data_IF_959995509967
#
_entry.id   IF_959995509967
#
_cell.length_a   1.000
_cell.length_b   1.000
_cell.length_c   1.000
_cell.angle_alpha   90.00
_cell.angle_beta   90.00
_cell.angle_gamma   90.00
#
_symmetry.space_group_name_H-M   'P 1'
#
loop_
_entity.id
_entity.type
_entity.pdbx_description
1 polymer ?
#
# COMPACT_ATOMS: atom_id res chain seq x y z
N UNK A 1 -8.43 -6.47 7.61
CA UNK A 1 -8.15 -5.42 8.19
C UNK A 1 -8.94 -4.21 8.03
N UNK A 2 -8.70 -3.19 8.60
CA UNK A 2 -9.45 -1.85 9.05
C UNK A 2 -8.37 -0.81 8.00
N UNK A 3 -8.74 0.22 7.14
CA UNK A 3 -7.80 1.60 6.80
C UNK A 3 -9.05 2.60 6.64
N UNK A 4 -8.45 3.85 7.39
CA UNK A 4 -9.36 5.13 7.61
C UNK A 4 -8.40 6.09 6.94
N UNK A 5 -8.87 6.90 6.14
CA UNK A 5 -8.32 7.97 5.78
C UNK A 5 -8.71 9.50 6.08
N UNK A 6 -8.23 10.51 6.39
CA UNK A 6 -8.47 11.80 5.86
C UNK A 6 -7.92 12.36 5.19
N UNK A 7 -8.53 12.83 4.06
CA UNK A 7 -7.85 13.79 3.01
C UNK A 7 -8.31 15.34 3.31
N UNK A 8 -7.46 16.41 3.36
CA UNK A 8 -7.53 17.44 3.70
C UNK A 8 -6.94 18.69 2.74
N UNK A 9 -7.21 19.63 2.48
CA UNK A 9 -6.16 20.64 1.93
C UNK A 9 -5.04 20.96 2.49
N UNK A 10 -4.81 20.56 4.22
CA UNK A 10 -3.36 20.71 4.64
C UNK A 10 -2.76 19.59 4.63
N UNK A 11 -3.22 18.51 4.68
CA UNK A 11 -2.64 17.43 5.18
C UNK A 11 -3.32 15.77 4.42
N UNK A 12 -2.83 14.86 4.41
CA UNK A 12 -3.37 13.44 3.90
C UNK A 12 -3.06 12.43 4.99
N UNK A 13 -3.95 11.67 5.44
CA UNK A 13 -3.55 10.91 7.11
C UNK A 13 -4.09 9.72 7.15
N UNK A 14 -3.62 8.48 7.35
CA UNK A 14 -4.29 7.15 7.44
C UNK A 14 -4.01 6.83 8.57
N UNK A 15 -4.94 5.77 9.09
CA UNK A 15 -5.62 4.96 9.97
C UNK A 15 -5.45 3.83 9.86
N UNK A 16 -4.72 2.67 10.13
CA UNK A 16 -5.07 0.89 10.40
C UNK A 16 -5.28 0.12 11.31
N UNK A 17 -5.70 -1.02 11.25
CA UNK A 17 -5.37 -2.06 12.00
C UNK A 17 -5.54 -3.53 11.78
N UNK A 18 -4.72 -4.21 12.00
CA UNK A 18 -5.05 -5.33 11.46
C UNK A 18 -4.62 -6.46 12.89
N UNK A 19 -4.83 -7.51 12.69
CA UNK A 19 -4.86 -8.77 13.87
C UNK A 19 -2.89 -9.65 13.44
N UNK A 20 -2.59 -9.79 14.83
CA UNK A 20 -1.02 -9.92 14.45
C UNK A 20 -1.22 -10.98 15.13
N UNK A 21 -1.89 -11.37 15.84
CA UNK A 21 -1.80 -12.23 17.15
C UNK A 21 -2.91 -12.91 17.77
N UNK A 22 -2.90 -13.83 18.49
CA UNK A 22 -4.14 -14.47 19.41
C UNK A 22 -3.81 -13.27 21.17
N UNK A 23 -5.15 -12.17 20.65
CA UNK A 23 -5.50 -10.97 21.73
C UNK A 23 -4.27 -9.67 21.53
N UNK A 24 -3.69 -9.53 20.17
CA UNK A 24 -3.16 -8.71 19.66
C UNK A 24 -3.69 -8.13 18.34
N UNK A 25 -3.81 -6.81 18.41
CA UNK A 25 -3.90 -6.20 17.14
C UNK A 25 -2.83 -5.05 17.55
N UNK A 26 -2.31 -4.70 15.49
CA UNK A 26 -1.32 -3.52 15.58
C UNK A 26 -2.63 -2.39 15.11
N UNK A 27 -2.22 -0.98 15.61
CA UNK A 27 -2.75 -0.04 15.00
C UNK A 27 -1.45 1.04 14.64
N UNK A 28 -1.53 1.56 13.27
CA UNK A 28 -1.07 2.20 12.73
C UNK A 28 -1.14 3.39 11.66
N UNK A 29 -0.74 4.76 11.98
CA UNK A 29 -1.37 5.63 11.43
C UNK A 29 0.07 6.73 11.12
N UNK A 30 -0.24 7.65 10.26
CA UNK A 30 0.79 9.04 10.29
C UNK A 30 -0.02 9.82 8.42
N UNK A 31 1.12 10.32 8.18
CA UNK A 31 0.80 11.05 7.04
C UNK A 31 1.22 10.36 5.94
N UNK A 32 -0.03 10.67 4.55
CA UNK A 32 0.30 9.57 4.17
C UNK A 32 1.12 9.58 3.12
N UNK A 33 1.73 8.38 2.92
CA UNK A 33 3.42 8.23 2.28
C UNK A 33 4.45 8.55 3.13
N UNK A 34 4.21 8.16 4.11
CA UNK A 34 5.25 7.93 5.64
C UNK A 34 5.10 6.87 6.10
N UNK A 35 6.49 5.88 6.60
CA UNK A 35 6.13 5.34 7.54
C UNK A 35 5.61 5.34 8.55
N UNK A 36 4.62 6.63 9.25
CA UNK A 36 4.20 6.15 10.32
C UNK A 36 4.97 5.88 11.59
N UNK A 37 3.82 5.88 12.63
CA UNK A 37 4.04 4.93 14.05
C UNK A 37 3.01 3.81 13.90
N UNK A 38 3.35 3.67 14.53
CA UNK A 38 2.68 2.36 15.44
C UNK A 38 2.54 1.28 16.60
N UNK A 39 1.52 0.65 17.21
CA UNK A 39 1.46 0.53 18.46
C UNK A 39 0.72 -0.88 18.66
N UNK A 40 1.33 -1.57 20.01
CA UNK A 40 0.74 -2.92 19.83
C UNK A 40 0.02 -2.67 20.78
N UNK A 41 -1.86 -3.15 20.52
CA UNK A 41 -2.67 -3.46 21.83
C UNK A 41 -2.77 -4.57 21.94
N UNK A 42 -2.12 -5.10 23.19
CA UNK A 42 -1.90 -6.30 22.96
C UNK A 42 -3.07 -6.43 25.13
N UNK A 43 -4.15 -7.60 24.66
CA UNK A 43 -5.25 -7.65 26.25
C UNK A 43 -4.93 -9.16 26.01
N UNK A 44 -5.36 -9.67 27.81
CA UNK A 44 -5.67 -11.18 28.01
C UNK A 44 -6.97 -11.29 27.73
N UNK A 45 -6.95 -11.74 26.27
CA UNK A 45 -8.27 -12.07 25.96
C UNK A 45 -8.14 -11.33 24.78
N UNK A 46 -8.96 -11.65 23.30
CA UNK A 46 -8.98 -11.58 21.81
C UNK A 46 -9.79 -10.49 21.71
N UNK A 47 -10.65 -10.56 22.41
CA UNK A 47 -12.17 -9.67 22.33
C UNK A 47 -12.12 -8.19 22.85
N UNK A 48 -11.33 -8.64 23.67
CA UNK A 48 -10.90 -7.01 24.19
C UNK A 48 -9.64 -6.53 23.81
N UNK A 49 -8.86 -6.47 23.14
CA UNK A 49 -7.91 -6.00 21.74
C UNK A 49 -8.88 -5.51 20.89
N UNK A 50 -9.92 -6.25 20.58
CA UNK A 50 -10.79 -5.65 18.98
C UNK A 50 -11.76 -4.36 20.19
N UNK A 51 -12.50 -4.88 21.05
CA UNK A 51 -13.30 -3.89 21.37
C UNK A 51 -12.32 -2.28 21.59
N UNK A 52 -10.97 -1.83 22.13
CA UNK A 52 -10.34 -1.30 22.16
C UNK A 52 -9.92 -0.60 21.09
N UNK A 53 -9.69 -1.30 20.09
CA UNK A 53 -9.65 -0.84 18.33
C UNK A 53 -10.57 0.15 17.90
N UNK A 54 -11.61 -0.69 18.03
CA UNK A 54 -12.89 -0.31 17.16
C UNK A 54 -13.19 0.62 18.02
N UNK A 55 -13.43 1.01 19.53
CA UNK A 55 -13.79 2.23 19.77
C UNK A 55 -12.42 3.35 19.47
N UNK A 56 -11.44 2.84 19.34
CA UNK A 56 -10.19 4.08 18.68
C UNK A 56 -10.90 4.19 16.89
N UNK A 57 -11.06 3.23 16.27
CA UNK A 57 -11.81 3.55 14.79
C UNK A 57 -13.09 4.68 15.31
N UNK A 58 -14.40 4.40 15.82
CA UNK A 58 -15.08 5.30 16.02
C UNK A 58 -14.71 6.54 16.49
N UNK A 59 -13.56 6.64 17.32
CA UNK A 59 -13.07 7.84 17.75
C UNK A 59 -12.35 8.83 16.33
N UNK A 60 -11.71 7.95 15.38
CA UNK A 60 -11.00 8.97 14.15
C UNK A 60 -12.16 8.96 13.17
N UNK A 61 -13.41 8.33 13.03
CA UNK A 61 -14.14 8.46 12.10
C UNK A 61 -14.96 9.78 12.58
N UNK A 62 -15.09 10.17 14.01
CA UNK A 62 -16.08 11.33 14.78
C UNK A 62 -14.92 12.53 14.20
N UNK A 63 -13.31 12.42 14.22
CA UNK A 63 -12.40 13.02 13.35
C UNK A 63 -12.48 13.38 11.97
N UNK A 64 -13.57 12.79 11.03
CA UNK A 64 -13.18 13.10 9.90
C UNK A 64 -12.58 11.61 8.79
N UNK A 65 -12.16 10.70 9.53
CA UNK A 65 -11.59 9.58 8.90
C UNK A 65 -12.28 8.57 8.11
N UNK A 66 -12.28 8.32 7.40
CA UNK A 66 -13.49 7.30 6.60
C UNK A 66 -12.26 6.07 5.46
N UNK A 67 -12.79 4.82 5.37
CA UNK A 67 -13.30 4.23 4.34
C UNK A 67 -12.73 4.72 2.91
N UNK A 68 -12.31 4.51 2.14
CA UNK A 68 -11.82 4.61 0.85
C UNK A 68 -12.61 3.55 0.05
N UNK A 69 -13.68 3.67 -0.86
CA UNK A 69 -13.95 2.29 -1.73
C UNK A 69 -13.01 2.04 -2.69
N UNK A 70 -13.21 0.38 -2.98
CA UNK A 70 -11.96 0.03 -3.59
C UNK A 70 -12.28 0.47 -5.28
N UNK A 71 -13.52 0.78 -5.39
CA UNK A 71 -13.54 1.44 -7.01
C UNK A 71 -13.01 3.01 -6.96
N UNK A 72 -12.68 3.23 -6.10
CA UNK A 72 -12.06 4.73 -5.95
C UNK A 72 -10.40 4.89 -5.70
N UNK A 73 -10.04 3.49 -5.59
CA UNK A 73 -8.27 3.20 -5.89
C UNK A 73 -8.11 3.71 -7.31
N UNK A 74 -6.94 4.54 -7.30
CA UNK A 74 -6.11 4.32 -8.85
C UNK A 74 -5.50 3.03 -9.07
N UNK A 75 -5.46 2.40 -10.13
CA UNK A 75 -4.08 1.44 -10.56
C UNK A 75 -3.41 1.49 -11.05
N UNK A 76 -2.18 1.73 -10.27
CA UNK A 76 -0.87 2.18 -10.24
C UNK A 76 -0.45 1.09 -11.24
N UNK A 77 0.63 1.01 -12.49
CA UNK A 77 1.26 -0.05 -12.86
C UNK A 77 2.83 0.73 -13.10
N UNK A 78 3.75 -0.57 -12.76
CA UNK A 78 5.38 -0.21 -12.81
C UNK A 78 5.60 -1.05 -13.99
N UNK A 79 5.69 -0.36 -14.94
CA UNK A 79 6.61 -1.18 -16.31
C UNK A 79 7.64 -1.20 -16.46
N UNK A 80 8.17 -2.18 -17.37
CA UNK A 80 9.75 -3.00 -17.69
C UNK A 80 10.19 -2.93 -18.97
N UNK A 81 10.63 -3.05 -19.72
CA UNK A 81 10.84 -3.46 -20.75
C UNK A 81 11.46 -4.91 -20.69
N UNK A 82 11.26 -5.68 -21.74
CA UNK A 82 11.61 -7.06 -21.46
C UNK A 82 11.93 -7.92 -22.72
N UNK A 83 12.36 -8.44 -23.12
CA UNK A 83 12.58 -9.42 -24.47
C UNK A 83 10.80 -10.55 -24.56
N UNK A 84 10.18 -10.66 -25.79
CA UNK A 84 9.30 -11.50 -26.03
C UNK A 84 8.12 -11.88 -24.83
N UNK A 85 8.23 -12.92 -24.58
CA UNK A 85 7.78 -13.30 -23.52
C UNK A 85 8.08 -13.42 -22.17
N UNK A 86 9.34 -12.70 -21.80
CA UNK A 86 9.48 -12.53 -20.49
C UNK A 86 10.70 -14.08 -20.09
N UNK A 87 11.52 -14.04 -19.21
CA UNK A 87 12.55 -15.14 -18.68
C UNK A 87 12.05 -15.44 -17.41
N UNK A 88 12.65 -16.74 -16.62
CA UNK A 88 12.51 -17.12 -15.12
C UNK A 88 13.44 -15.87 -14.46
N UNK A 89 14.18 -14.91 -14.96
CA UNK A 89 14.60 -14.15 -14.44
C UNK A 89 13.78 -12.57 -14.04
N UNK A 90 12.95 -12.72 -15.27
CA UNK A 90 12.08 -11.68 -15.06
C UNK A 90 10.74 -12.02 -14.17
N UNK A 91 10.50 -13.28 -14.53
CA UNK A 91 9.33 -13.80 -13.18
C UNK A 91 9.98 -13.10 -11.97
N UNK A 92 11.31 -13.83 -11.46
CA UNK A 92 11.44 -13.66 -10.02
C UNK A 92 11.84 -11.84 -10.27
N UNK A 93 12.25 -11.59 -10.85
CA UNK A 93 12.38 -9.66 -10.66
C UNK A 93 10.64 -9.49 -10.17
N UNK A 94 9.72 -9.63 -11.23
CA UNK A 94 8.05 -9.37 -10.65
C UNK A 94 7.94 -9.77 -9.24
N UNK A 95 7.73 -11.34 -8.86
CA UNK A 95 7.64 -11.74 -7.70
C UNK A 95 8.49 -10.85 -6.71
N UNK A 96 9.57 -10.81 -6.96
CA UNK A 96 10.55 -9.63 -5.66
C UNK A 96 9.82 -8.47 -5.84
N UNK A 97 9.39 -7.91 -6.49
CA UNK A 97 8.78 -6.45 -6.70
C UNK A 97 7.39 -6.05 -6.51
N UNK A 98 6.79 -7.22 -6.42
CA UNK A 98 5.51 -7.09 -5.74
C UNK A 98 5.44 -7.13 -4.39
N UNK A 99 6.57 -8.48 -3.81
CA UNK A 99 6.56 -8.23 -2.14
C UNK A 99 6.76 -6.34 -1.66
N UNK A 100 8.10 -6.37 -2.18
CA UNK A 100 8.67 -5.03 -2.41
C UNK A 100 7.64 -3.59 -2.14
N UNK A 101 7.02 -3.95 -3.41
CA UNK A 101 5.87 -2.94 -3.43
C UNK A 101 4.63 -2.67 -2.58
N UNK A 102 4.29 -3.86 -1.79
CA UNK A 102 3.08 -4.68 -0.93
C UNK A 102 3.82 -4.37 0.33
N UNK A 103 5.05 -4.28 0.88
CA UNK A 103 6.07 -4.10 2.07
C UNK A 103 5.44 -2.39 1.92
N UNK A 104 6.22 -1.34 1.20
CA UNK A 104 6.35 -0.15 0.61
C UNK A 104 4.70 0.46 0.98
N UNK A 105 4.29 -0.05 0.01
CA UNK A 105 2.58 0.68 0.00
C UNK A 105 1.76 0.51 1.51
N UNK A 106 1.74 -0.93 2.08
CA UNK A 106 1.57 -0.97 3.14
C UNK A 106 2.10 -0.25 4.52
N UNK A 107 2.99 -0.11 4.72
CA UNK A 107 4.03 0.94 5.62
C UNK A 107 3.89 2.32 5.09
N UNK A 108 3.44 2.48 4.00
CA UNK A 108 3.16 3.89 3.54
C UNK A 108 1.70 4.51 4.11
N UNK A 109 0.56 3.88 4.13
CA UNK A 109 -0.72 3.60 4.14
C UNK A 109 -1.35 4.01 2.74
N UNK A 110 -0.26 3.79 1.76
CA UNK A 110 -0.59 4.36 -0.05
C UNK A 110 -1.56 3.33 -0.68
N UNK A 111 -1.94 2.04 -0.25
CA UNK A 111 -2.36 0.77 -1.01
C UNK A 111 -1.59 -0.99 -0.44
N UNK A 112 -1.78 -1.19 -1.53
CA UNK A 112 -1.12 -2.44 -2.14
C UNK A 112 -1.20 -2.84 -3.30
N UNK A 113 -0.10 -3.98 -3.41
CA UNK A 113 0.30 -4.81 -4.40
C UNK A 113 -0.79 -5.50 -4.84
N UNK A 114 -1.40 -5.68 -6.18
CA UNK A 114 -2.55 -6.64 -6.83
C UNK A 114 -1.74 -7.77 -7.54
N UNK A 115 -0.48 -7.95 -7.48
CA UNK A 115 0.05 -9.24 -8.89
C UNK A 115 0.84 -7.75 -9.58
N UNK A 116 0.68 -9.01 -10.91
CA UNK A 116 1.30 -8.44 -12.44
C UNK A 116 1.26 -9.11 -13.09
N UNK A 117 1.45 -8.79 -14.33
CA UNK A 117 1.98 -9.65 -16.04
C UNK A 117 3.05 -9.33 -16.59
N UNK A 118 3.25 -10.34 -17.24
CA UNK A 118 4.41 -10.35 -17.73
C UNK A 118 4.12 -10.83 -19.37
N UNK A 119 4.67 -10.49 -20.44
CA UNK A 119 4.54 -10.81 -21.53
C UNK A 119 4.62 -9.79 -22.52
N UNK A 120 4.34 -10.43 -24.06
CA UNK A 120 4.50 -9.02 -25.23
C UNK A 120 5.72 -7.58 -25.00
N UNK A 121 6.88 -8.23 -24.45
CA UNK A 121 7.70 -6.81 -24.23
C UNK A 121 7.49 -6.35 -23.17
N UNK A 122 6.52 -6.58 -22.23
CA UNK A 122 6.64 -5.59 -20.73
C UNK A 122 6.62 -6.62 -19.80
N UNK A 123 7.30 -6.52 -18.70
CA UNK A 123 6.44 -7.16 -17.29
C UNK A 123 6.45 -6.16 -16.52
N UNK A 124 5.08 -5.96 -15.92
CA UNK A 124 4.15 -4.95 -15.14
C UNK A 124 4.17 -5.65 -13.79
N UNK A 125 4.22 -4.69 -12.75
CA UNK A 125 3.46 -4.84 -11.53
C UNK A 125 2.10 -3.71 -10.99
N UNK A 126 1.12 -4.38 -10.78
CA UNK A 126 -0.29 -3.70 -10.46
C UNK A 126 -0.29 -3.33 -8.73
N UNK A 127 -0.74 -2.20 -9.08
CA UNK A 127 -0.77 -2.27 -7.19
C UNK A 127 -2.40 -0.67 -7.58
N UNK A 128 -2.99 -1.28 -6.04
CA UNK A 128 -4.19 -0.25 -5.85
C UNK A 128 -3.98 0.64 -5.11
N UNK A 129 -3.86 2.26 -5.30
CA UNK A 129 -3.62 3.00 -4.38
C UNK A 129 -4.28 4.06 -4.09
N UNK A 130 -4.46 4.80 -3.41
CA UNK A 130 -5.33 5.82 -2.50
C UNK A 130 -5.19 7.56 -3.36
N UNK A 131 -4.04 7.40 -3.53
CA UNK A 131 -3.18 8.88 -3.97
C UNK A 131 -2.04 8.02 -4.99
N UNK A 132 -2.48 8.52 -6.26
CA UNK A 132 -1.51 8.27 -7.58
C UNK A 132 -0.22 9.03 -7.40
N UNK A 133 -0.80 10.30 -7.39
CA UNK A 133 0.77 11.34 -6.98
C UNK A 133 2.07 10.76 -5.80
N UNK A 134 1.17 10.55 -4.24
CA UNK A 134 1.81 9.76 -3.64
C UNK A 134 2.36 8.57 -3.68
N UNK A 135 2.22 7.61 -4.01
CA UNK A 135 2.04 6.25 -4.64
C UNK A 135 3.42 6.63 -5.41
N UNK A 136 3.19 6.84 -6.78
CA UNK A 136 4.31 7.22 -7.66
C UNK A 136 5.59 7.80 -7.15
N UNK A 137 5.69 8.98 -6.53
CA UNK A 137 6.63 9.38 -5.65
C UNK A 137 7.39 8.36 -5.18
N UNK A 138 6.41 7.82 -4.00
CA UNK A 138 7.37 7.02 -2.72
C UNK A 138 7.45 6.00 -3.55
N UNK A 139 7.34 5.60 -4.72
CA UNK A 139 7.54 3.77 -5.26
C UNK A 139 8.96 4.31 -6.25
N UNK A 140 8.92 5.80 -6.51
CA UNK A 140 10.18 6.11 -7.38
C UNK A 140 11.43 5.98 -6.27
N UNK A 141 11.45 6.65 -4.99
CA UNK A 141 12.34 6.68 -4.20
C UNK A 141 12.85 5.74 -3.67
N UNK A 142 12.00 4.53 -3.64
CA UNK A 142 11.74 3.46 -3.22
C UNK A 142 12.77 2.38 -3.90
N UNK A 143 12.57 2.45 -5.06
CA UNK A 143 13.04 1.98 -5.95
C UNK A 143 14.65 2.35 -6.98
N UNK A 144 14.50 4.00 -6.36
CA UNK A 144 15.85 4.43 -6.72
C UNK A 144 17.51 3.87 -6.07
N UNK A 145 18.27 3.43 -7.12
CA UNK A 145 19.63 3.09 -6.48
C UNK A 145 19.02 1.06 -6.41
N UNK A 146 17.89 0.93 -6.49
CA UNK A 146 18.09 -0.33 -6.24
C UNK A 146 17.98 -1.44 -7.59
N UNK A 147 18.19 -3.10 -7.73
CA UNK A 147 18.16 -3.55 -8.99
C UNK A 147 17.06 -3.38 -9.21
N UNK A 148 15.54 -2.74 -9.18
CA UNK A 148 14.66 -2.06 -9.60
C UNK A 148 14.52 -1.09 -9.95
N UNK A 149 15.52 -0.16 -10.27
CA UNK A 149 15.80 1.59 -10.96
C UNK A 149 15.86 1.91 -12.08
N UNK A 150 15.48 1.00 -12.55
CA UNK A 150 15.50 0.61 -14.21
C UNK A 150 14.14 0.06 -14.96
N UNK A 151 12.90 0.93 -14.11
CA UNK A 151 11.59 0.87 -15.08
C UNK A 151 11.63 1.78 -15.67
N UNK A 152 10.62 1.36 -17.35
CA UNK A 152 10.36 1.95 -18.00
C UNK A 152 9.17 3.32 -17.25
N UNK A 153 8.29 2.76 -16.93
CA UNK A 153 7.76 3.80 -16.25
C UNK A 153 6.67 3.55 -15.18
N UNK A 154 6.13 4.58 -14.33
CA UNK A 154 4.70 4.41 -13.04
C UNK A 154 3.56 5.12 -13.66
N UNK A 155 2.66 4.72 -13.85
CA UNK A 155 1.40 5.34 -14.30
C UNK A 155 0.02 4.79 -13.86
N UNK A 156 -1.04 5.38 -14.10
CA UNK A 156 -2.16 5.13 -13.86
C UNK A 156 -3.14 4.67 -15.41
N UNK A 157 -3.21 3.41 -15.13
CA UNK A 157 -3.93 2.37 -15.87
C UNK A 157 -4.55 3.09 -16.67
N UNK A 158 -5.81 4.30 -16.03
CA UNK A 158 -6.93 4.51 -16.26
C UNK A 158 -6.74 5.77 -16.80
N UNK A 159 -5.55 6.26 -17.10
CA UNK A 159 -5.33 8.40 -17.59
C UNK A 159 -5.07 7.94 -19.16
N UNK A 160 -5.75 8.72 -19.77
CA UNK A 160 -5.81 8.99 -21.23
C UNK A 160 -4.36 9.52 -21.65
#
# INVERSE_FOLDING_TARGET
MLKLYRFTDAKKEYWETWKEGKGERIVHWGELGTRGEFKTVKTKGSDKAKDIVEAEAEAMQEQGFAEIDMDEHVTLLVEYAIDGMGTKADIKKRHDLEDRLNETLGWTGLGHCDGGSIGSGTMEVCCFVVDFETARRVIADDLAGTKFGDYTRIFDEDAE
#
